data_IF_852712172986
#
_entry.id   IF_852712172986
#
_cell.length_a   1.000
_cell.length_b   1.000
_cell.length_c   1.000
_cell.angle_alpha   90.00
_cell.angle_beta   90.00
_cell.angle_gamma   90.00
#
_symmetry.space_group_name_H-M   'P 1'
#
loop_
_entity.id
_entity.type
_entity.pdbx_description
1 polymer ?
#
# COMPACT_ATOMS: atom_id res chain seq x y z
N UNK A 1 20.72 7.51 50.92
CA UNK A 1 20.57 8.37 49.91
C UNK A 1 19.79 7.49 48.34
N UNK A 2 18.93 8.42 48.43
CA UNK A 2 17.97 7.41 47.59
C UNK A 2 18.51 8.54 46.22
N UNK A 3 19.17 7.44 45.12
CA UNK A 3 19.26 8.18 44.36
C UNK A 3 17.96 8.54 43.26
N UNK A 4 17.66 10.10 42.83
CA UNK A 4 16.83 10.33 41.64
C UNK A 4 17.29 10.03 40.62
N UNK A 5 17.31 9.39 39.91
CA UNK A 5 17.79 9.27 38.31
C UNK A 5 16.85 10.00 37.92
N UNK A 6 17.42 11.77 37.63
CA UNK A 6 17.24 12.35 36.86
C UNK A 6 16.97 11.85 35.12
N UNK A 7 15.70 12.48 34.71
CA UNK A 7 15.19 12.55 33.52
C UNK A 7 15.69 12.86 32.40
N UNK A 8 17.07 11.97 32.04
CA UNK A 8 18.15 11.91 31.04
C UNK A 8 17.81 12.66 29.71
N UNK A 9 17.91 13.51 29.15
CA UNK A 9 17.41 14.26 27.88
C UNK A 9 17.72 12.65 26.63
N UNK A 10 17.05 12.09 26.34
CA UNK A 10 17.40 10.92 25.79
C UNK A 10 17.66 11.78 24.47
N UNK A 11 18.65 11.72 23.35
CA UNK A 11 19.14 12.05 22.37
C UNK A 11 18.18 11.38 21.27
N UNK A 12 17.54 11.76 20.39
CA UNK A 12 17.07 11.26 19.43
C UNK A 12 17.58 10.70 17.66
N UNK A 13 18.47 11.92 18.16
CA UNK A 13 19.67 11.84 17.32
C UNK A 13 21.16 11.05 16.83
N UNK A 14 21.20 10.26 16.13
CA UNK A 14 20.64 10.57 15.12
C UNK A 14 19.37 9.50 14.83
N UNK A 15 18.43 10.23 14.29
CA UNK A 15 17.81 9.42 13.62
C UNK A 15 17.14 8.06 13.51
N UNK A 16 16.28 7.21 13.84
CA UNK A 16 16.02 6.01 13.68
C UNK A 16 17.27 4.94 14.13
N UNK A 17 18.48 5.37 15.00
CA UNK A 17 19.06 4.50 15.69
C UNK A 17 18.77 3.92 16.85
N UNK A 18 17.85 3.82 17.36
CA UNK A 18 17.21 3.32 18.66
C UNK A 18 16.12 1.96 17.83
N UNK A 19 16.20 0.74 18.57
CA UNK A 19 16.07 -0.73 18.18
C UNK A 19 14.59 -0.53 19.49
N UNK A 20 13.75 -1.21 19.01
CA UNK A 20 12.82 -1.33 19.82
C UNK A 20 12.70 -3.22 19.91
N UNK A 21 13.12 -3.83 20.93
CA UNK A 21 13.16 -5.48 20.99
C UNK A 21 12.14 -6.20 21.64
N UNK A 22 11.55 -6.71 21.10
CA UNK A 22 11.00 -7.88 21.84
C UNK A 22 11.39 -9.42 22.47
N UNK A 23 11.65 -9.57 23.96
CA UNK A 23 12.53 -10.42 24.11
C UNK A 23 11.77 -11.59 25.14
N UNK A 24 12.86 -12.17 25.80
CA UNK A 24 12.48 -13.29 27.31
C UNK A 24 12.37 -12.21 28.14
N UNK A 25 11.69 -12.94 29.29
CA UNK A 25 11.27 -11.68 30.60
C UNK A 25 12.81 -11.82 31.01
N UNK A 26 13.85 -13.08 31.06
CA UNK A 26 14.68 -13.84 31.71
C UNK A 26 16.23 -12.59 31.37
N UNK A 27 15.54 -12.37 30.45
CA UNK A 27 16.89 -11.17 29.27
C UNK A 27 17.32 -10.58 29.81
N UNK A 28 18.66 -10.04 30.46
CA UNK A 28 19.37 -8.91 30.87
C UNK A 28 19.86 -8.05 29.69
N UNK A 29 20.56 -6.53 30.11
CA UNK A 29 20.78 -5.38 29.61
C UNK A 29 22.35 -5.98 28.92
N UNK A 30 22.83 -7.19 30.24
CA UNK A 30 24.16 -6.91 29.29
C UNK A 30 24.67 -8.08 28.07
N UNK A 31 23.09 -9.17 28.15
CA UNK A 31 22.75 -9.96 27.20
C UNK A 31 22.80 -9.24 25.67
N UNK A 32 21.20 -8.07 25.70
CA UNK A 32 21.03 -7.28 24.69
C UNK A 32 22.55 -6.38 24.50
N UNK A 33 23.33 -6.03 25.69
CA UNK A 33 24.29 -5.43 25.00
C UNK A 33 25.59 -6.34 24.19
N UNK A 34 25.92 -7.65 24.42
CA UNK A 34 26.68 -8.83 24.08
C UNK A 34 25.90 -8.71 22.61
N UNK A 35 24.65 -9.33 22.28
CA UNK A 35 24.40 -9.53 21.47
C UNK A 35 24.14 -8.33 20.14
N UNK A 36 23.98 -7.22 20.67
CA UNK A 36 24.17 -6.32 19.22
C UNK A 36 25.79 -5.24 19.59
N UNK A 37 26.48 -6.00 20.37
CA UNK A 37 27.98 -5.15 20.57
C UNK A 37 28.50 -5.49 18.61
N UNK A 38 28.13 -6.22 17.91
CA UNK A 38 28.90 -6.55 16.81
C UNK A 38 28.27 -5.84 15.89
N UNK A 39 27.14 -5.39 16.14
CA UNK A 39 26.26 -4.52 14.86
C UNK A 39 27.02 -2.75 15.06
N UNK A 40 27.43 -2.29 16.43
CA UNK A 40 27.50 -1.20 16.50
C UNK A 40 27.78 -0.67 18.03
N UNK A 41 28.58 0.27 18.33
CA UNK A 41 28.55 0.85 19.29
C UNK A 41 27.39 1.60 20.14
N UNK A 42 27.06 0.73 20.94
CA UNK A 42 25.62 1.11 21.88
C UNK A 42 25.74 2.21 22.76
N UNK A 43 25.00 3.25 22.75
CA UNK A 43 24.88 4.18 23.39
C UNK A 43 24.21 4.43 24.57
N UNK A 44 23.02 3.53 25.10
CA UNK A 44 22.30 3.17 25.74
C UNK A 44 21.41 1.94 26.03
N UNK A 45 21.09 0.73 26.88
CA UNK A 45 20.31 -0.29 26.27
C UNK A 45 19.58 -0.26 27.85
N UNK A 46 18.25 -0.36 27.78
CA UNK A 46 17.31 -0.25 28.82
C UNK A 46 16.36 -1.51 28.49
N UNK A 47 16.43 -2.29 29.42
CA UNK A 47 15.01 -3.60 30.23
C UNK A 47 14.57 -2.94 30.43
N UNK A 48 13.13 -2.59 30.04
CA UNK A 48 11.87 -2.30 30.77
C UNK A 48 11.29 -3.57 31.98
N UNK A 49 11.52 -3.57 33.16
CA UNK A 49 10.70 -3.75 34.24
C UNK A 49 9.31 -3.27 34.33
N UNK A 50 8.61 -4.47 34.97
CA UNK A 50 7.58 -4.38 35.55
C UNK A 50 7.99 -3.48 37.16
N UNK A 51 7.48 -1.71 37.78
CA UNK A 51 7.59 -1.56 38.65
C UNK A 51 7.24 -1.83 40.31
N UNK A 52 6.34 -2.78 40.12
CA UNK A 52 5.78 -3.35 40.94
C UNK A 52 6.60 -5.08 41.29
N UNK A 53 7.15 -5.51 40.84
CA UNK A 53 7.72 -6.72 41.11
C UNK A 53 9.13 -6.92 40.32
N UNK A 54 9.73 -5.90 39.80
CA UNK A 54 11.31 -5.92 39.06
C UNK A 54 11.08 -6.86 38.32
N UNK A 55 10.32 -7.71 37.89
CA UNK A 55 10.71 -8.54 36.71
C UNK A 55 10.46 -7.91 35.45
N UNK A 56 11.43 -8.70 34.17
CA UNK A 56 11.33 -8.31 32.82
C UNK A 56 10.09 -8.42 32.54
N UNK A 57 9.96 -7.21 31.65
CA UNK A 57 8.53 -7.10 30.94
C UNK A 57 8.51 -8.15 29.41
N UNK A 58 9.78 -8.45 28.93
CA UNK A 58 10.04 -9.21 27.89
C UNK A 58 10.35 -8.17 26.94
N UNK A 59 10.43 -6.87 26.82
CA UNK A 59 10.73 -5.55 26.17
C UNK A 59 12.36 -4.40 26.55
N UNK A 60 12.59 -4.63 25.78
CA UNK A 60 14.13 -3.63 25.67
C UNK A 60 14.29 -2.53 24.62
N UNK A 61 14.92 -1.31 24.92
CA UNK A 61 15.31 -0.57 24.09
C UNK A 61 17.10 -0.33 23.93
N UNK A 62 17.11 -0.47 22.32
CA UNK A 62 18.75 -0.55 22.35
C UNK A 62 19.35 1.14 21.37
N UNK A 63 19.88 1.93 22.09
CA UNK A 63 19.79 2.96 21.19
C UNK A 63 21.28 3.07 21.01
N UNK A 64 21.87 3.43 18.88
CA UNK A 64 23.09 3.17 18.59
C UNK A 64 23.57 4.75 18.36
N UNK A 65 24.86 5.06 18.83
CA UNK A 65 25.32 5.77 18.14
C UNK A 65 25.05 6.16 16.73
N UNK A 66 24.85 5.53 15.87
CA UNK A 66 24.97 5.61 14.52
C UNK A 66 23.44 4.71 14.14
N UNK A 67 23.20 4.98 13.13
CA UNK A 67 22.02 4.96 12.30
C UNK A 67 22.16 3.47 11.44
N UNK A 68 23.50 3.53 10.86
CA UNK A 68 24.10 2.32 9.98
C UNK A 68 24.03 1.07 11.32
N UNK A 69 24.27 1.35 12.29
CA UNK A 69 24.60 0.73 13.71
C UNK A 69 22.99 -0.64 14.15
N UNK A 70 22.15 0.61 13.81
CA UNK A 70 20.62 0.16 14.29
C UNK A 70 20.27 -0.74 13.17
N UNK A 71 20.52 -0.38 12.02
CA UNK A 71 19.92 -0.79 10.73
C UNK A 71 20.85 -2.75 10.58
N UNK A 72 22.13 -2.08 10.95
CA UNK A 72 22.66 -3.94 11.18
C UNK A 72 22.01 -4.62 12.23
N UNK A 73 21.73 -3.72 13.53
CA UNK A 73 20.83 -4.65 14.66
C UNK A 73 19.43 -5.31 14.00
N UNK A 74 18.92 -4.44 13.34
CA UNK A 74 17.58 -4.62 12.69
C UNK A 74 17.74 -6.09 11.98
N UNK A 75 18.59 -6.82 11.34
CA UNK A 75 18.69 -7.98 10.72
C UNK A 75 18.85 -8.83 11.47
N UNK A 76 19.41 -8.80 12.80
CA UNK A 76 19.15 -9.65 13.79
C UNK A 76 17.72 -10.06 14.48
N UNK A 77 16.46 -9.37 14.36
CA UNK A 77 15.19 -10.05 13.96
C UNK A 77 14.77 -11.05 13.47
N UNK A 78 14.35 -11.58 14.64
CA UNK A 78 14.54 -13.21 14.54
C UNK A 78 15.52 -14.33 15.17
N UNK A 79 16.75 -13.22 15.15
CA UNK A 79 17.10 -14.23 16.38
C UNK A 79 17.30 -14.65 17.59
N UNK A 80 18.16 -15.39 17.92
CA UNK A 80 18.25 -16.06 19.63
C UNK A 80 19.08 -14.98 20.41
N UNK A 81 18.25 -14.61 21.65
CA UNK A 81 19.79 -14.98 23.02
C UNK A 81 20.13 -15.60 23.60
N UNK A 82 21.68 -15.94 23.81
CA UNK A 82 22.14 -16.97 24.18
C UNK A 82 20.77 -17.46 25.59
N UNK A 83 21.14 -18.86 25.69
CA UNK A 83 20.03 -19.21 26.88
C UNK A 83 18.48 -18.78 26.45
N UNK A 84 17.87 -18.29 25.87
CA UNK A 84 16.64 -18.07 25.22
C UNK A 84 16.06 -19.07 24.40
N UNK A 85 14.99 -19.53 24.24
CA UNK A 85 14.27 -20.41 23.64
C UNK A 85 13.57 -19.65 22.55
N UNK A 86 12.86 -18.47 23.09
CA UNK A 86 11.91 -17.95 21.68
C UNK A 86 13.22 -16.69 21.49
N UNK A 87 12.74 -16.51 19.65
CA UNK A 87 13.74 -15.81 19.07
C UNK A 87 13.21 -14.05 19.13
N UNK A 88 14.18 -12.95 19.53
CA UNK A 88 13.62 -12.16 19.77
C UNK A 88 12.97 -11.21 18.53
N UNK A 89 12.12 -10.09 18.34
CA UNK A 89 11.24 -8.99 17.51
C UNK A 89 12.24 -8.19 17.87
N UNK A 90 12.95 -7.58 16.93
CA UNK A 90 13.63 -6.24 16.52
C UNK A 90 13.07 -5.27 15.64
N UNK A 91 12.64 -3.68 15.94
CA UNK A 91 12.19 -3.02 15.62
C UNK A 91 12.55 -1.39 15.42
N UNK A 92 12.51 -0.92 14.61
CA UNK A 92 13.11 0.41 14.82
C UNK A 92 12.35 1.44 15.03
N UNK A 93 12.83 2.44 16.79
CA UNK A 93 11.95 2.94 17.53
C UNK A 93 12.23 4.29 16.80
N UNK A 94 11.32 5.33 16.25
CA UNK A 94 11.44 6.58 16.02
C UNK A 94 11.18 7.93 17.49
N UNK A 95 11.03 6.86 18.46
CA UNK A 95 10.40 8.05 19.42
C UNK A 95 10.31 7.40 20.96
N UNK A 96 10.89 8.22 21.88
CA UNK A 96 10.28 7.31 23.03
C UNK A 96 9.02 7.62 23.91
N UNK A 97 8.61 8.89 23.29
CA UNK A 97 7.51 9.55 23.63
C UNK A 97 5.73 9.41 23.25
N UNK A 98 6.13 7.99 22.17
CA UNK A 98 4.26 7.77 21.83
C UNK A 98 3.73 7.56 23.39
N UNK A 99 3.11 8.04 23.87
CA UNK A 99 1.67 7.61 24.43
C UNK A 99 1.26 6.79 24.24
N UNK A 100 0.99 5.70 25.03
CA UNK A 100 -0.08 4.55 24.65
C UNK A 100 -1.35 4.77 24.26
N UNK A 101 -1.42 4.58 22.91
CA UNK A 101 -3.02 4.56 22.90
C UNK A 101 -2.72 3.22 22.03
N UNK A 102 -3.40 2.03 21.78
CA UNK A 102 -3.27 0.74 21.62
C UNK A 102 -2.18 0.34 20.98
N UNK A 103 -1.28 -0.54 21.82
CA UNK A 103 -1.56 -1.77 21.49
C UNK A 103 -0.79 -2.93 20.39
N UNK A 104 0.04 -2.00 19.72
CA UNK A 104 1.40 -2.73 19.12
C UNK A 104 1.98 -1.96 18.60
N UNK A 105 3.61 -1.76 18.56
CA UNK A 105 4.35 -1.27 17.64
C UNK A 105 3.98 -1.45 16.41
N UNK A 106 3.77 -0.24 15.72
CA UNK A 106 3.56 -0.86 14.37
C UNK A 106 4.68 -0.94 13.74
N UNK A 107 4.46 -1.81 13.19
CA UNK A 107 5.82 -3.03 12.06
C UNK A 107 6.24 -1.75 11.38
N UNK A 108 7.16 -1.00 11.60
CA UNK A 108 8.04 0.53 11.03
C UNK A 108 8.74 -0.24 9.87
N UNK A 109 7.59 -0.52 8.85
CA UNK A 109 7.96 -0.88 7.30
C UNK A 109 9.57 -0.83 7.37
N UNK A 110 10.46 -2.06 7.01
CA UNK A 110 12.02 -1.38 6.59
C UNK A 110 12.26 -0.75 5.27
N UNK A 111 11.00 -1.18 4.68
CA UNK A 111 11.02 -0.07 3.16
C UNK A 111 10.52 1.25 3.40
N UNK A 112 9.99 1.86 4.57
CA UNK A 112 10.07 3.53 4.49
C UNK A 112 11.11 3.97 4.19
N UNK A 113 12.08 3.19 5.06
CA UNK A 113 13.57 3.68 5.41
C UNK A 113 14.50 4.14 4.04
N UNK A 114 14.17 2.89 2.67
CA UNK A 114 15.15 2.72 1.84
C UNK A 114 15.11 3.81 0.47
N UNK A 115 14.47 4.79 1.21
CA UNK A 115 14.33 5.95 0.12
C UNK A 115 15.11 7.41 1.40
N UNK A 116 16.38 7.81 0.51
CA UNK A 116 17.21 9.14 1.19
C UNK A 116 16.66 10.72 0.35
N UNK A 117 16.47 11.53 0.95
CA UNK A 117 16.75 12.56 0.05
C UNK A 117 17.64 13.31 0.28
N UNK A 118 18.29 13.65 -0.75
CA UNK A 118 19.67 14.62 -0.80
C UNK A 118 19.47 16.25 -1.61
N UNK A 119 19.94 17.18 -1.29
CA UNK A 119 20.35 18.45 -2.17
C UNK A 119 21.14 18.80 -2.89
N UNK A 120 21.66 18.26 -3.99
CA UNK A 120 22.65 17.88 -4.98
C UNK A 120 22.32 19.10 -6.08
N UNK A 121 24.21 19.80 -6.15
CA UNK A 121 23.81 20.59 -7.12
C UNK A 121 23.09 20.31 -8.39
N UNK A 122 23.02 21.52 -9.60
CA UNK A 122 22.19 20.60 -10.87
C UNK A 122 23.26 20.49 -12.05
N UNK A 123 24.49 20.54 -11.80
CA UNK A 123 25.93 19.89 -12.56
C UNK A 123 25.83 18.71 -12.20
N UNK A 124 25.41 18.11 -12.01
CA UNK A 124 25.26 16.59 -11.25
C UNK A 124 23.77 15.91 -11.91
N UNK A 125 24.14 15.30 -12.71
CA UNK A 125 22.95 14.24 -13.30
C UNK A 125 23.22 13.34 -12.71
N UNK A 126 21.68 12.23 -13.22
CA UNK A 126 20.94 10.88 -12.31
C UNK A 126 22.34 10.33 -12.60
N UNK A 127 22.80 9.48 -13.29
CA UNK A 127 24.21 8.59 -13.90
C UNK A 127 25.13 9.08 -12.81
N UNK A 128 25.79 9.99 -12.37
CA UNK A 128 26.46 10.79 -11.45
C UNK A 128 26.56 10.54 -10.31
N UNK A 129 25.36 11.03 -10.02
CA UNK A 129 24.40 10.32 -8.39
C UNK A 129 24.48 8.68 -8.36
N UNK A 130 23.56 8.01 -9.50
CA UNK A 130 23.78 6.55 -9.22
C UNK A 130 25.35 6.10 -8.92
N UNK A 131 26.28 6.43 -9.11
CA UNK A 131 27.47 6.17 -9.66
C UNK A 131 28.12 6.52 -8.15
N UNK A 132 27.63 7.64 -7.65
CA UNK A 132 28.81 8.38 -6.37
C UNK A 132 27.86 7.59 -5.28
N UNK A 133 26.53 7.27 -5.39
CA UNK A 133 25.65 6.62 -4.36
C UNK A 133 25.89 4.87 -4.50
N UNK A 134 26.21 4.41 -5.81
CA UNK A 134 26.58 3.05 -5.69
C UNK A 134 27.62 2.48 -4.56
N UNK A 135 28.65 3.18 -4.38
CA UNK A 135 29.81 3.35 -2.84
C UNK A 135 29.09 2.49 -2.00
N UNK A 136 27.45 2.82 -1.69
CA UNK A 136 27.18 2.85 -0.35
C UNK A 136 26.00 1.75 -0.15
N UNK A 137 26.11 1.56 -1.63
CA UNK A 137 24.83 0.26 -1.86
C UNK A 137 24.09 0.31 -3.13
N UNK A 138 23.06 -0.95 -3.24
CA UNK A 138 22.90 -0.88 -4.93
C UNK A 138 21.38 0.05 -4.51
N UNK A 139 21.92 1.25 -5.64
CA UNK A 139 21.12 2.22 -6.11
C UNK A 139 19.71 1.40 -6.92
N UNK A 140 18.54 1.19 -5.95
CA UNK A 140 17.02 0.93 -7.53
C UNK A 140 17.06 2.26 -8.68
N UNK A 141 16.92 3.02 -7.71
CA UNK A 141 16.77 4.46 -8.21
C UNK A 141 16.67 5.84 -7.84
N UNK A 142 17.08 6.43 -8.83
CA UNK A 142 17.27 7.78 -8.63
C UNK A 142 16.49 9.09 -9.27
N UNK A 143 15.78 9.99 -8.69
CA UNK A 143 15.13 11.08 -9.13
C UNK A 143 15.30 12.44 -8.89
N UNK A 144 15.51 13.12 -9.49
CA UNK A 144 16.26 14.70 -9.44
C UNK A 144 15.13 15.45 -9.74
N UNK A 145 14.91 16.26 -8.33
CA UNK A 145 13.66 17.33 -9.24
C UNK A 145 14.69 18.57 -8.85
N UNK A 146 14.44 19.94 -10.06
CA UNK A 146 14.96 21.02 -9.89
C UNK A 146 14.21 22.15 -8.83
N UNK A 147 15.08 22.32 -7.85
CA UNK A 147 14.38 23.36 -6.28
C UNK A 147 13.82 24.14 -6.98
N UNK A 148 12.61 25.06 -7.31
CA UNK A 148 11.63 25.99 -7.64
C UNK A 148 12.23 27.33 -6.90
N UNK A 149 12.76 26.85 -5.82
CA UNK A 149 13.49 27.95 -5.07
C UNK A 149 15.22 28.51 -5.76
N UNK A 150 15.73 27.15 -5.98
CA UNK A 150 17.35 27.32 -5.72
C UNK A 150 17.71 27.04 -6.89
N UNK A 151 17.81 27.67 -8.07
CA UNK A 151 18.42 27.22 -9.65
C UNK A 151 19.61 26.64 -9.99
N UNK A 152 20.11 26.52 -8.22
CA UNK A 152 21.36 26.14 -8.71
C UNK A 152 21.45 24.40 -7.94
N UNK A 153 20.47 23.70 -7.76
CA UNK A 153 20.13 23.41 -7.03
C UNK A 153 19.20 21.99 -7.31
N UNK A 154 19.23 20.77 -7.14
CA UNK A 154 17.80 19.61 -7.29
C UNK A 154 17.94 18.90 -6.14
N UNK A 155 16.59 18.44 -6.03
CA UNK A 155 16.53 17.49 -4.77
C UNK A 155 16.43 16.49 -5.78
N UNK A 156 17.34 15.58 -5.09
CA UNK A 156 17.42 13.94 -5.44
C UNK A 156 16.79 12.95 -4.14
N UNK A 157 15.92 11.93 -4.90
CA UNK A 157 15.68 11.29 -4.23
C UNK A 157 16.01 10.16 -4.69
N UNK A 158 17.06 9.44 -3.86
CA UNK A 158 17.40 8.25 -4.03
C UNK A 158 17.04 6.91 -3.40
N UNK A 159 16.47 5.74 -3.84
CA UNK A 159 16.12 4.37 -3.28
C UNK A 159 17.57 3.50 -3.65
N UNK A 160 17.14 3.14 -2.25
CA UNK A 160 18.19 1.43 -2.06
C UNK A 160 17.67 0.25 -1.98
N UNK A 161 18.29 -0.26 -2.12
CA UNK A 161 17.80 -1.73 -1.62
C UNK A 161 17.35 -2.26 -0.19
N UNK A 162 18.35 -1.74 0.61
CA UNK A 162 18.00 -2.06 2.22
C UNK A 162 17.57 -0.79 3.09
N UNK A 163 17.82 -0.64 4.22
CA UNK A 163 18.07 0.43 4.88
C UNK A 163 19.12 0.87 5.62
N UNK A 164 19.92 -0.41 5.70
CA UNK A 164 21.69 -0.63 5.94
C UNK A 164 21.97 0.79 5.29
N UNK A 165 21.87 0.52 3.81
CA UNK A 165 22.62 1.10 2.57
C UNK A 165 22.19 2.76 2.41
N UNK A 166 20.91 2.79 2.55
CA UNK A 166 20.53 4.08 3.12
C UNK A 166 21.29 4.61 3.90
N UNK A 167 21.49 4.04 5.43
CA UNK A 167 22.23 4.54 6.38
C UNK A 167 23.03 4.88 6.03
N UNK A 168 23.63 4.09 5.72
CA UNK A 168 25.53 4.32 5.06
C UNK A 168 25.48 5.07 4.27
N UNK A 169 24.70 5.59 3.11
CA UNK A 169 24.49 6.77 2.51
C UNK A 169 24.73 8.07 3.07
N UNK A 170 23.81 8.23 4.19
CA UNK A 170 23.11 9.25 4.69
C UNK A 170 24.68 9.94 5.79
N UNK A 171 25.13 8.83 6.56
CA UNK A 171 26.76 8.96 6.96
C UNK A 171 27.89 9.11 6.51
N UNK A 172 27.68 8.42 5.09
CA UNK A 172 28.94 8.60 3.90
C UNK A 172 28.75 9.81 3.01
N UNK A 173 28.03 10.11 2.59
CA UNK A 173 27.57 11.18 1.73
C UNK A 173 28.27 12.41 1.74
N UNK A 174 28.50 13.37 0.99
CA UNK A 174 29.06 15.08 0.97
C UNK A 174 27.94 15.77 1.86
N UNK A 175 28.54 16.30 2.82
CA UNK A 175 27.74 16.60 3.89
C UNK A 175 26.81 17.93 3.35
N UNK A 176 27.40 18.17 2.34
CA UNK A 176 26.74 19.41 1.55
C UNK A 176 25.49 19.25 0.89
N UNK A 177 25.51 17.60 0.59
CA UNK A 177 24.20 17.15 0.17
C UNK A 177 22.82 17.41 1.44
N UNK A 178 23.03 17.69 2.58
CA UNK A 178 22.41 17.45 3.15
C UNK A 178 21.41 16.35 3.64
N UNK A 179 21.60 15.16 2.87
CA UNK A 179 20.84 13.82 3.40
C UNK A 179 20.51 13.65 4.76
N UNK A 180 19.07 13.33 4.08
CA UNK A 180 17.81 13.06 4.91
C UNK A 180 17.35 11.41 4.48
N UNK A 181 16.40 10.47 5.43
CA UNK A 181 15.62 9.86 5.27
C UNK A 181 14.39 10.20 4.55
N UNK A 182 13.84 9.42 3.73
CA UNK A 182 12.49 10.23 3.07
C UNK A 182 11.49 10.10 3.42
N UNK A 183 10.46 9.97 4.54
CA UNK A 183 9.33 9.68 4.57
C UNK A 183 8.48 9.62 3.34
N UNK A 184 7.58 8.68 3.32
CA UNK A 184 6.43 9.59 2.98
C UNK A 184 5.30 10.68 3.64
N UNK A 185 4.85 11.37 2.60
CA UNK A 185 4.19 12.13 3.05
C UNK A 185 3.00 12.65 4.08
N UNK A 186 2.44 11.98 4.50
CA UNK A 186 2.10 11.39 5.46
C UNK A 186 2.40 11.60 6.94
N UNK A 187 3.54 11.06 7.22
CA UNK A 187 4.55 11.23 8.55
C UNK A 187 5.54 12.57 8.64
N UNK A 188 5.73 13.89 7.82
CA UNK A 188 5.95 14.80 7.64
C UNK A 188 5.27 16.05 8.32
N UNK A 189 3.60 15.82 7.82
CA UNK A 189 2.72 17.00 8.25
C UNK A 189 2.57 16.80 10.15
N UNK A 190 3.01 15.61 10.44
CA UNK A 190 2.42 15.10 11.89
C UNK A 190 4.07 16.09 13.04
N UNK A 191 5.18 16.23 12.14
CA UNK A 191 6.30 16.81 12.99
C UNK A 191 6.37 18.41 12.77
N UNK A 192 5.43 18.51 11.86
CA UNK A 192 5.69 20.42 11.64
C UNK A 192 4.60 20.80 12.01
N UNK A 193 3.73 19.92 12.60
CA UNK A 193 2.96 20.51 13.61
C UNK A 193 2.48 20.45 15.17
N UNK A 194 3.87 19.71 15.35
CA UNK A 194 4.06 19.54 16.46
C UNK A 194 4.95 20.67 17.05
N UNK A 195 5.55 21.50 16.21
CA UNK A 195 6.61 22.17 16.27
C UNK A 195 6.04 23.68 16.19
N UNK A 196 4.75 23.88 16.64
CA UNK A 196 4.07 25.00 15.64
C UNK A 196 3.06 25.36 17.13
N UNK A 197 3.16 25.13 18.04
CA UNK A 197 1.88 25.40 19.14
C UNK A 197 2.76 26.61 19.68
N UNK A 198 2.90 27.70 19.60
CA UNK A 198 3.76 28.99 20.43
C UNK A 198 3.90 29.66 19.63
N UNK A 199 2.62 30.75 19.53
CA UNK A 199 2.52 31.99 19.83
C UNK A 199 0.30 32.56 18.94
N UNK A 200 -0.17 33.29 19.45
CA UNK A 200 -1.49 34.00 18.99
C UNK A 200 -1.00 34.65 17.83
N UNK A 201 -1.97 35.24 17.09
CA UNK A 201 -3.64 35.70 17.18
C UNK A 201 -4.15 35.90 16.22
N UNK A 202 -5.83 36.13 15.93
CA UNK A 202 -6.78 35.95 15.29
C UNK A 202 -6.63 37.36 14.22
N UNK A 203 -7.09 36.90 12.80
CA UNK A 203 -7.83 37.84 11.96
C UNK A 203 -8.65 36.98 10.83
N UNK A 204 -9.77 37.03 10.76
CA UNK A 204 -10.70 36.69 9.82
C UNK A 204 -10.26 36.33 7.71
N UNK A 205 -10.32 35.10 7.71
CA UNK A 205 -10.76 35.51 5.70
C UNK A 205 -11.03 34.19 5.34
N UNK A 206 -12.57 33.80 5.11
CA UNK A 206 -12.99 32.96 4.37
C UNK A 206 -12.42 32.11 3.62
N UNK A 207 -12.78 30.98 3.73
CA UNK A 207 -13.08 29.28 3.09
C UNK A 207 -12.99 29.09 2.35
N UNK A 208 -12.02 28.96 1.15
CA UNK A 208 -11.80 28.28 0.34
C UNK A 208 -10.91 27.48 0.28
N UNK A 209 -11.04 26.23 0.31
CA UNK A 209 -10.07 24.88 0.01
C UNK A 209 -10.02 24.59 -1.22
N UNK A 210 -8.96 24.99 -2.14
CA UNK A 210 -8.65 24.44 -3.17
C UNK A 210 -7.28 23.26 -3.59
N UNK A 211 -7.93 22.08 -3.67
CA UNK A 211 -7.14 20.77 -3.51
C UNK A 211 -6.33 21.13 -4.80
N UNK A 212 -5.29 21.41 -4.74
CA UNK A 212 -4.37 21.37 -5.55
C UNK A 212 -3.86 20.04 -5.95
N UNK A 213 -4.37 19.17 -6.85
CA UNK A 213 -2.96 17.91 -7.36
C UNK A 213 -2.10 18.67 -8.10
N UNK A 214 -0.91 18.06 -8.10
CA UNK A 214 0.45 18.90 -8.60
C UNK A 214 0.27 17.72 -10.52
N UNK A 215 -1.30 18.66 -10.78
CA UNK A 215 -1.13 18.42 -12.32
C UNK A 215 0.30 19.28 -12.84
N UNK A 216 1.47 19.16 -13.72
CA UNK A 216 2.69 19.44 -14.21
C UNK A 216 2.67 18.10 -15.13
N UNK A 217 2.39 17.91 -16.37
CA UNK A 217 2.43 17.41 -17.57
C UNK A 217 4.18 18.34 -18.19
N UNK A 218 4.99 17.32 -18.28
CA UNK A 218 5.95 17.27 -19.70
C UNK A 218 6.00 16.09 -20.19
N UNK A 219 6.05 16.03 -21.63
CA UNK A 219 6.17 15.15 -22.42
C UNK A 219 6.94 13.76 -22.41
N UNK A 220 7.11 13.33 -22.48
CA UNK A 220 8.26 11.76 -22.20
C UNK A 220 7.85 10.66 -21.45
N UNK A 221 7.74 9.43 -22.01
CA UNK A 221 8.24 8.21 -21.53
C UNK A 221 7.12 7.22 -20.64
N UNK A 222 6.59 7.90 -19.52
CA UNK A 222 6.22 7.40 -18.24
C UNK A 222 4.90 6.92 -18.12
N UNK A 223 4.64 5.64 -18.64
CA UNK A 223 2.74 5.34 -18.51
C UNK A 223 3.15 4.57 -17.07
N UNK A 224 1.47 5.17 -16.37
CA UNK A 224 1.13 4.59 -15.43
C UNK A 224 -0.35 3.83 -15.96
N UNK A 225 -0.04 2.55 -15.32
CA UNK A 225 -1.06 1.70 -14.97
C UNK A 225 -1.83 1.16 -13.77
N UNK A 226 -3.41 1.55 -13.59
CA UNK A 226 -4.14 0.90 -12.32
C UNK A 226 -4.48 -0.67 -12.96
N UNK A 227 -4.40 -1.22 -11.50
CA UNK A 227 -4.55 -2.65 -11.58
C UNK A 227 -5.28 -2.89 -10.25
N UNK A 228 -6.39 -3.55 -10.80
CA UNK A 228 -7.15 -4.30 -9.41
C UNK A 228 -6.97 -5.89 -9.85
N UNK A 229 -6.80 -6.05 -8.10
CA UNK A 229 -6.40 -7.46 -7.93
C UNK A 229 -7.46 -8.01 -6.72
N UNK A 230 -6.74 -9.61 -6.71
CA UNK A 230 -7.13 -10.32 -5.38
C UNK A 230 -6.28 -9.47 -4.57
N UNK A 231 -7.48 -9.06 -2.75
CA UNK A 231 -6.55 -8.88 -1.72
C UNK A 231 -5.68 -10.30 -1.00
N UNK A 232 -5.94 -11.47 -1.76
CA UNK A 232 -4.69 -12.34 -1.79
C UNK A 232 -3.04 -12.20 -2.24
N UNK A 233 -3.66 -11.14 -2.60
CA UNK A 233 -1.78 -11.16 -3.32
C UNK A 233 -1.38 -9.70 -2.36
N UNK A 234 -0.23 -10.19 -2.38
CA UNK A 234 0.73 -9.43 -1.28
C UNK A 234 1.59 -8.47 -2.62
N UNK A 235 2.63 -7.92 -1.63
CA UNK A 235 3.13 -6.94 -2.95
C UNK A 235 4.21 -7.43 -3.83
N UNK A 236 4.99 -8.40 -3.05
CA UNK A 236 5.60 -9.08 -3.72
C UNK A 236 5.31 -9.96 -5.19
N UNK A 237 4.23 -10.74 -4.93
CA UNK A 237 3.76 -11.52 -5.56
C UNK A 237 3.09 -10.37 -6.98
N UNK A 238 2.40 -9.40 -6.96
CA UNK A 238 2.24 -8.52 -7.35
C UNK A 238 3.30 -7.55 -8.54
N UNK A 239 4.28 -7.60 -7.53
CA UNK A 239 5.44 -7.43 -8.30
C UNK A 239 5.99 -8.15 -9.53
N UNK A 240 6.12 -9.30 -8.72
CA UNK A 240 6.48 -10.88 -9.50
C UNK A 240 5.54 -11.11 -11.30
N UNK A 241 4.00 -10.60 -11.06
CA UNK A 241 3.31 -10.92 -11.85
C UNK A 241 3.66 -9.73 -12.73
N UNK A 242 4.15 -8.08 -12.62
CA UNK A 242 4.35 -7.28 -13.57
C UNK A 242 5.50 -7.26 -14.10
N UNK A 243 6.73 -8.18 -13.38
CA UNK A 243 7.82 -8.23 -13.96
C UNK A 243 7.81 -9.10 -14.77
N UNK A 244 6.93 -9.94 -15.54
CA UNK A 244 6.48 -10.53 -16.83
C UNK A 244 6.62 -9.44 -17.97
N UNK A 245 6.48 -8.00 -17.55
CA UNK A 245 6.98 -7.18 -18.93
C UNK A 245 8.11 -6.11 -18.80
N UNK A 246 9.36 -5.99 -19.31
CA UNK A 246 10.54 -5.41 -19.19
C UNK A 246 10.03 -3.65 -19.56
N UNK A 247 10.93 -3.02 -18.24
CA UNK A 247 10.77 -1.56 -17.96
C UNK A 247 9.41 -1.13 -17.47
N UNK A 248 9.20 -2.21 -16.40
CA UNK A 248 8.82 -1.70 -15.08
C UNK A 248 9.16 -1.23 -13.92
N UNK A 249 9.07 0.17 -13.61
CA UNK A 249 9.93 0.94 -12.52
C UNK A 249 9.73 0.63 -11.00
N UNK A 250 8.18 0.76 -11.26
CA UNK A 250 8.16 0.55 -9.87
C UNK A 250 6.46 -0.49 -9.91
N UNK A 251 6.06 -0.85 -8.90
CA UNK A 251 4.67 -1.41 -8.59
C UNK A 251 3.98 -1.13 -7.80
N UNK A 252 2.83 -0.34 -6.98
CA UNK A 252 2.96 -0.06 -5.18
C UNK A 252 1.14 -0.45 -5.23
N UNK A 253 1.12 -1.09 -4.30
CA UNK A 253 -0.71 -1.12 -3.79
C UNK A 253 -0.67 0.27 -3.16
N UNK A 254 -1.62 0.84 -3.51
CA UNK A 254 -2.26 2.20 -3.08
C UNK A 254 -3.32 2.09 -2.55
N UNK A 255 -4.15 0.74 -2.41
CA UNK A 255 -5.74 1.02 -1.83
C UNK A 255 -5.89 -0.93 -1.16
N UNK A 256 -5.67 -1.21 -0.43
CA UNK A 256 -6.04 -2.52 -0.09
C UNK A 256 -7.32 -2.83 0.98
N UNK A 257 -8.66 -3.20 0.23
CA UNK A 257 -9.67 -3.50 1.01
C UNK A 257 -9.83 -5.28 1.13
N UNK A 258 -10.60 -5.43 2.32
CA UNK A 258 -11.03 -6.79 2.43
C UNK A 258 -11.34 -7.57 1.19
N UNK A 259 -11.86 -6.65 -0.15
CA UNK A 259 -12.07 -7.20 -1.32
C UNK A 259 -11.36 -7.31 -2.54
N UNK A 260 -10.30 -6.38 -2.44
CA UNK A 260 -9.45 -6.50 -3.68
C UNK A 260 -8.53 -5.27 -3.26
N UNK A 261 -7.11 -5.47 -3.65
CA UNK A 261 -6.30 -4.79 -4.05
C UNK A 261 -6.34 -3.40 -5.53
N UNK A 262 -5.32 -2.47 -4.91
CA UNK A 262 -5.76 -1.32 -6.04
C UNK A 262 -4.32 -0.93 -6.02
N UNK A 263 -3.53 -1.24 -7.35
CA UNK A 263 -2.06 -0.75 -7.24
C UNK A 263 -2.14 0.05 -8.55
N UNK A 264 -0.40 0.32 -7.90
CA UNK A 264 -0.47 1.52 -9.27
C UNK A 264 0.86 0.71 -9.86
N UNK A 265 0.93 0.49 -11.06
CA UNK A 265 1.99 0.42 -11.97
C UNK A 265 3.26 0.68 -12.81
N UNK A 266 4.00 1.31 -13.05
CA UNK A 266 4.76 2.66 -13.74
C UNK A 266 5.93 1.41 -14.45
N UNK A 267 5.66 2.49 -15.97
CA UNK A 267 6.64 1.79 -17.05
C UNK A 267 7.25 2.16 -17.77
N UNK A 268 8.21 2.89 -18.23
CA UNK A 268 9.40 3.32 -18.85
C UNK A 268 8.75 3.77 -20.19
N UNK A 269 8.07 3.05 -20.77
CA UNK A 269 7.47 3.33 -22.15
C UNK A 269 6.06 3.21 -22.50
N UNK A 270 5.30 3.51 -22.97
CA UNK A 270 3.74 2.99 -23.93
C UNK A 270 4.19 1.78 -24.61
N UNK A 271 4.96 1.32 -24.68
CA UNK A 271 5.15 0.45 -25.81
C UNK A 271 5.50 -0.99 -24.56
N UNK A 272 6.06 -0.46 -24.02
CA UNK A 272 6.23 -1.95 -22.38
C UNK A 272 5.17 -1.79 -21.62
N UNK A 273 4.13 -0.76 -21.20
CA UNK A 273 2.89 -0.93 -20.81
C UNK A 273 1.87 -1.56 -21.62
N UNK A 274 2.04 -1.33 -22.92
CA UNK A 274 0.86 -2.28 -23.56
C UNK A 274 0.89 -3.62 -23.29
N UNK A 275 2.38 -3.81 -23.81
CA UNK A 275 3.03 -5.40 -23.37
C UNK A 275 2.36 -5.79 -22.16
N UNK A 276 2.28 -5.32 -20.98
CA UNK A 276 1.87 -5.53 -19.50
C UNK A 276 0.72 -5.83 -19.41
N UNK A 277 -0.40 -4.77 -20.54
CA UNK A 277 -1.73 -4.96 -20.41
C UNK A 277 -2.04 -6.05 -21.03
N UNK A 278 -1.26 -6.49 -22.30
CA UNK A 278 -1.92 -7.35 -22.98
C UNK A 278 -1.72 -9.03 -22.32
N UNK A 279 -0.69 -8.74 -21.95
CA UNK A 279 0.13 -9.94 -21.16
C UNK A 279 -0.62 -10.34 -19.99
N UNK A 280 -1.19 -9.31 -19.58
CA UNK A 280 -1.27 -9.47 -17.70
C UNK A 280 -3.19 -9.16 -17.40
N UNK A 281 -3.68 -8.19 -18.24
CA UNK A 281 -4.93 -8.19 -18.04
C UNK A 281 -5.60 -8.97 -18.38
N UNK A 282 -7.19 -9.65 -17.66
CA UNK A 282 -7.15 -10.87 -17.64
C UNK A 282 -6.71 -12.10 -17.35
N UNK A 283 -5.83 -12.32 -17.13
CA UNK A 283 -4.95 -13.16 -16.22
C UNK A 283 -5.93 -13.92 -14.96
N UNK A 284 -5.78 -15.27 -14.31
CA UNK A 284 -6.46 -15.40 -13.38
C UNK A 284 -5.48 -15.78 -12.59
N UNK A 285 -5.16 -14.97 -11.05
CA UNK A 285 -4.45 -15.45 -10.36
C UNK A 285 -4.68 -14.61 -9.15
N UNK A 286 -5.28 -14.97 -8.26
CA UNK A 286 -5.03 -16.84 -7.98
C UNK A 286 -5.83 -17.74 -8.76
N UNK A 287 -6.10 -18.83 -8.71
CA UNK A 287 -7.17 -19.48 -9.85
C UNK A 287 -8.28 -18.90 -9.29
N UNK A 288 -9.30 -18.38 -10.29
CA UNK A 288 -10.64 -18.18 -10.57
C UNK A 288 -10.71 -16.48 -9.96
N UNK A 289 -9.11 -15.45 -10.26
CA UNK A 289 -9.81 -14.33 -9.63
C UNK A 289 -8.95 -13.40 -10.82
N UNK A 290 -9.52 -12.31 -11.61
CA UNK A 290 -8.80 -12.14 -12.67
C UNK A 290 -7.97 -10.65 -12.48
N UNK A 291 -6.83 -10.67 -12.71
CA UNK A 291 -6.14 -9.20 -12.77
C UNK A 291 -6.69 -8.32 -13.85
N UNK A 292 -7.52 -6.82 -13.40
CA UNK A 292 -7.47 -5.98 -14.23
C UNK A 292 -6.43 -5.09 -14.50
N UNK A 293 -6.15 -4.70 -15.53
CA UNK A 293 -4.53 -3.63 -15.73
C UNK A 293 -5.14 -2.42 -16.60
N UNK A 294 -5.24 -1.34 -16.70
CA UNK A 294 -5.55 -0.38 -17.20
C UNK A 294 -4.39 1.08 -17.62
N UNK A 295 -4.97 1.95 -18.14
CA UNK A 295 -4.32 3.13 -17.97
C UNK A 295 -4.60 4.46 -17.08
N UNK A 296 -3.79 5.02 -16.32
CA UNK A 296 -4.04 5.84 -15.65
C UNK A 296 -5.36 6.68 -15.96
N UNK A 297 -4.97 7.08 -17.39
CA UNK A 297 -5.71 8.48 -17.80
C UNK A 297 -6.99 7.59 -18.13
N UNK A 298 -7.26 6.32 -18.69
CA UNK A 298 -8.58 5.64 -18.87
C UNK A 298 -9.14 5.20 -17.25
N UNK A 299 -8.60 5.21 -16.04
CA UNK A 299 -9.21 5.24 -15.27
C UNK A 299 -9.43 6.85 -14.38
N UNK A 300 -9.11 7.70 -14.55
CA UNK A 300 -9.69 9.16 -14.66
C UNK A 300 -10.88 9.20 -15.06
N UNK A 301 -11.32 8.97 -16.35
CA UNK A 301 -12.47 9.09 -17.55
C UNK A 301 -13.19 7.98 -16.52
N UNK A 302 -13.34 7.25 -16.18
CA UNK A 302 -13.91 6.26 -15.01
C UNK A 302 -14.35 6.94 -14.12
N UNK A 303 -13.54 7.21 -13.18
CA UNK A 303 -14.06 8.20 -11.61
C UNK A 303 -14.84 9.74 -12.24
N UNK A 304 -15.42 9.95 -13.80
CA UNK A 304 -15.96 10.98 -14.13
C UNK A 304 -17.69 9.94 -14.31
N UNK A 305 -17.35 8.78 -14.60
CA UNK A 305 -18.56 8.20 -14.62
C UNK A 305 -18.99 6.99 -13.47
N UNK A 306 -18.20 7.14 -12.36
CA UNK A 306 -18.81 6.81 -10.87
C UNK A 306 -20.09 8.00 -10.72
N UNK A 307 -20.63 8.36 -11.54
CA UNK A 307 -21.67 9.84 -11.47
C UNK A 307 -22.70 8.77 -11.66
N UNK A 308 -22.77 7.73 -12.55
CA UNK A 308 -24.15 6.84 -13.37
C UNK A 308 -24.56 5.54 -12.44
N UNK A 309 -23.63 5.18 -11.67
CA UNK A 309 -23.72 4.13 -10.80
C UNK A 309 -24.43 5.09 -9.25
N UNK A 310 -24.04 5.66 -9.15
CA UNK A 310 -24.31 7.34 -7.68
C UNK A 310 -25.49 7.89 -8.23
N UNK A 311 -26.10 7.54 -9.50
CA UNK A 311 -27.53 7.89 -9.88
C UNK A 311 -28.67 6.71 -9.55
N UNK A 312 -28.44 5.39 -9.04
CA UNK A 312 -29.11 4.27 -8.92
C UNK A 312 -29.29 3.95 -7.51
N UNK A 313 -28.79 5.28 -6.58
CA UNK A 313 -28.78 4.95 -4.87
C UNK A 313 -27.58 4.49 -4.81
N UNK A 314 -27.62 4.10 -2.95
CA UNK A 314 -26.55 3.40 -2.32
C UNK A 314 -26.82 1.55 -2.18
N UNK A 315 -25.12 0.67 -2.64
CA UNK A 315 -25.08 -0.05 -2.64
C UNK A 315 -25.71 -0.79 -1.28
N UNK A 316 -27.02 -1.55 -1.61
CA UNK A 316 -27.69 -2.29 -0.43
C UNK A 316 -26.91 -4.13 -0.08
N UNK A 317 -27.08 -4.71 1.05
CA UNK A 317 -26.53 -5.77 1.66
C UNK A 317 -26.83 -6.77 0.20
N UNK A 318 -26.13 -7.73 0.16
CA UNK A 318 -26.43 -8.93 -0.52
C UNK A 318 -27.19 -10.17 0.34
N UNK A 319 -28.44 -10.20 -0.14
CA UNK A 319 -29.42 -11.61 0.74
C UNK A 319 -28.38 -12.95 0.56
N UNK A 320 -28.45 -14.01 1.32
CA UNK A 320 -27.70 -14.92 1.64
C UNK A 320 -28.39 -16.39 0.79
N UNK A 321 -27.74 -16.65 -0.32
CA UNK A 321 -28.69 -17.49 -0.90
C UNK A 321 -29.15 -19.09 -0.28
N UNK A 322 -28.56 -19.37 0.98
CA UNK A 322 -28.79 -20.41 1.70
C UNK A 322 -30.78 -20.11 2.56
N UNK A 323 -31.00 -18.92 2.24
CA UNK A 323 -31.84 -18.72 3.40
C UNK A 323 -33.08 -17.93 2.78
N UNK A 324 -32.89 -17.27 1.41
CA UNK A 324 -33.82 -16.87 0.54
C UNK A 324 -34.09 -17.73 -0.79
N UNK A 325 -34.84 -17.46 -0.80
CA UNK A 325 -35.65 -18.27 -2.67
C UNK A 325 -35.76 -17.08 -3.01
N UNK A 326 -35.51 -17.56 -4.80
CA UNK A 326 -35.31 -16.50 -5.51
C UNK A 326 -36.48 -16.80 -6.59
N UNK A 327 -37.17 -14.99 -6.85
CA UNK A 327 -38.37 -15.15 -7.13
C UNK A 327 -37.60 -14.72 -8.80
N UNK A 328 -36.66 -13.77 -9.11
CA UNK A 328 -36.66 -13.73 -10.34
C UNK A 328 -35.28 -13.56 -10.97
N UNK A 329 -34.93 -13.66 -12.26
CA UNK A 329 -33.25 -13.91 -12.47
C UNK A 329 -33.23 -12.97 -13.56
N UNK A 330 -32.49 -12.05 -13.86
CA UNK A 330 -31.77 -10.98 -14.52
C UNK A 330 -30.89 -11.76 -15.45
N UNK A 331 -30.83 -11.99 -16.91
CA UNK A 331 -29.91 -12.11 -17.42
C UNK A 331 -28.80 -11.15 -18.08
N UNK A 332 -27.68 -11.40 -17.65
CA UNK A 332 -26.61 -9.91 -18.43
C UNK A 332 -25.69 -10.26 -19.37
N UNK A 333 -25.46 -9.87 -20.29
CA UNK A 333 -24.46 -9.67 -21.25
C UNK A 333 -23.38 -8.29 -21.51
N UNK A 334 -22.58 -8.38 -20.85
CA UNK A 334 -21.38 -7.63 -21.16
C UNK A 334 -20.61 -7.08 -22.86
N UNK A 335 -20.61 -6.48 -23.12
CA UNK A 335 -20.05 -6.31 -24.53
C UNK A 335 -19.34 -4.94 -24.85
N UNK A 336 -17.56 -4.83 -25.17
CA UNK A 336 -17.40 -6.23 -26.10
C UNK A 336 -16.66 -7.21 -24.97
N UNK A 337 -16.21 -6.61 -23.60
CA UNK A 337 -15.76 -7.76 -22.77
C UNK A 337 -16.10 -7.38 -21.28
N UNK A 338 -15.63 -8.79 -20.42
CA UNK A 338 -16.44 -9.50 -19.88
C UNK A 338 -16.70 -8.55 -18.11
N UNK A 339 -17.26 -8.20 -17.73
CA UNK A 339 -16.87 -7.26 -16.46
C UNK A 339 -16.63 -8.30 -15.33
N UNK A 340 -15.86 -7.38 -14.41
CA UNK A 340 -15.82 -8.20 -12.83
C UNK A 340 -17.33 -8.66 -12.33
N UNK A 341 -17.32 -9.54 -11.80
CA UNK A 341 -18.12 -9.87 -10.98
C UNK A 341 -18.80 -9.14 -9.66
N UNK A 342 -17.61 -8.61 -9.43
CA UNK A 342 -18.05 -7.65 -8.11
C UNK A 342 -18.41 -6.68 -8.31
N UNK A 343 -18.06 -6.05 -9.34
CA UNK A 343 -18.77 -4.46 -10.01
C UNK A 343 -19.77 -5.12 -10.85
N UNK A 344 -20.67 -6.25 -11.51
CA UNK A 344 -21.93 -6.01 -11.50
C UNK A 344 -22.47 -6.74 -10.03
N UNK A 345 -21.94 -7.05 -9.26
CA UNK A 345 -22.50 -7.11 -7.84
C UNK A 345 -22.91 -5.62 -7.16
N UNK A 346 -22.12 -4.97 -7.37
CA UNK A 346 -22.39 -3.34 -6.78
C UNK A 346 -23.36 -2.92 -8.03
N UNK A 347 -23.21 -3.10 -8.71
CA UNK A 347 -24.44 -2.39 -9.86
C UNK A 347 -25.82 -3.03 -9.74
N UNK A 348 -25.91 -4.29 -9.37
CA UNK A 348 -27.35 -4.86 -8.84
C UNK A 348 -27.25 -5.11 -7.93
N UNK A 349 -27.09 -5.29 -6.83
CA UNK A 349 -27.38 -4.54 -5.30
C UNK A 349 -27.91 -3.35 -4.91
N UNK A 350 -27.56 -2.69 -5.87
CA UNK A 350 -28.29 -0.92 -5.49
C UNK A 350 -29.71 -1.18 -5.56
N UNK A 351 -30.13 -2.06 -6.54
CA UNK A 351 -31.67 -1.92 -6.67
C UNK A 351 -32.07 -2.82 -5.25
N UNK A 352 -31.59 -3.99 -4.76
CA UNK A 352 -31.84 -4.42 -3.76
C UNK A 352 -32.51 -5.86 -3.53
N UNK A 353 -32.54 -6.91 -2.39
CA UNK A 353 -32.70 -8.56 -2.46
C UNK A 353 -32.18 -8.99 -3.87
N UNK A 354 -30.71 -8.99 -3.96
CA UNK A 354 -30.18 -9.21 -4.52
C UNK A 354 -29.57 -10.43 -3.94
N UNK A 355 -29.43 -11.71 -4.08
CA UNK A 355 -29.46 -13.24 -3.78
C UNK A 355 -27.52 -12.93 -4.24
N UNK A 356 -27.18 -12.79 -5.52
CA UNK A 356 -26.00 -13.39 -6.36
C UNK A 356 -26.33 -13.02 -7.37
N UNK A 357 -25.04 -12.68 -8.15
CA UNK A 357 -24.37 -12.98 -9.67
C UNK A 357 -23.31 -13.67 -9.58
N UNK A 358 -24.33 -14.09 -11.11
CA UNK A 358 -23.24 -15.44 -11.60
C UNK A 358 -23.12 -15.02 -12.84
N UNK A 359 -21.27 -14.96 -13.36
CA UNK A 359 -20.93 -15.09 -14.43
C UNK A 359 -20.26 -16.20 -15.27
N UNK A 360 -20.53 -16.63 -16.26
CA UNK A 360 -20.54 -17.86 -17.18
C UNK A 360 -18.89 -17.89 -17.03
N UNK A 361 -17.74 -18.80 -16.49
CA UNK A 361 -16.51 -18.82 -16.82
C UNK A 361 -16.62 -18.88 -18.43
N UNK A 362 -15.97 -18.12 -18.64
CA UNK A 362 -14.61 -18.09 -19.93
C UNK A 362 -16.35 -17.07 -20.94
N UNK A 363 -17.16 -16.90 -20.62
CA UNK A 363 -18.16 -15.94 -21.14
C UNK A 363 -18.40 -14.71 -20.69
N UNK A 364 -18.84 -13.81 -21.55
CA UNK A 364 -19.71 -12.57 -21.27
C UNK A 364 -20.79 -12.15 -20.60
N UNK A 365 -21.84 -13.50 -20.60
CA UNK A 365 -22.99 -13.57 -20.15
C UNK A 365 -23.11 -14.39 -18.61
N UNK A 366 -24.24 -13.63 -18.33
CA UNK A 366 -24.47 -14.34 -16.59
C UNK A 366 -25.92 -13.90 -16.06
N UNK A 367 -25.79 -14.37 -15.09
CA UNK A 367 -27.37 -14.05 -14.38
C UNK A 367 -27.25 -13.94 -12.99
N UNK A 368 -27.92 -12.44 -12.62
CA UNK A 368 -28.29 -11.94 -11.10
C UNK A 368 -29.68 -12.36 -10.67
N UNK A 369 -29.51 -12.93 -9.69
CA UNK A 369 -30.70 -13.65 -8.67
C UNK A 369 -31.08 -12.55 -8.07
N UNK A 370 -32.33 -12.62 -7.66
CA UNK A 370 -33.14 -11.91 -6.78
C UNK A 370 -34.19 -11.98 -6.32
N UNK A 371 -34.39 -12.03 -4.56
CA UNK A 371 -35.68 -12.55 -3.79
C UNK A 371 -36.76 -11.70 -4.44
N UNK A 372 -36.99 -10.64 -5.08
CA UNK A 372 -38.26 -9.93 -5.25
C UNK A 372 -38.28 -9.17 -6.94
N UNK A 373 -39.55 -9.74 -7.19
CA UNK A 373 -39.61 -9.70 -8.65
C UNK A 373 -39.97 -7.96 -9.30
N UNK A 374 -40.34 -7.34 -8.07
CA UNK A 374 -40.26 -5.98 -8.67
C UNK A 374 -38.36 -4.65 -8.45
N UNK A 375 -37.51 -5.60 -7.37
CA UNK A 375 -36.45 -5.52 -7.43
C UNK A 375 -36.08 -5.69 -8.76
N UNK A 376 -35.88 -6.88 -9.33
CA UNK A 376 -35.12 -7.85 -10.60
C UNK A 376 -36.01 -6.71 -11.85
N UNK A 377 -37.10 -6.11 -11.82
CA UNK A 377 -37.48 -5.47 -13.03
C UNK A 377 -37.30 -4.20 -13.44
N UNK A 378 -36.82 -3.76 -12.21
CA UNK A 378 -36.03 -2.29 -11.90
C UNK A 378 -34.71 -2.46 -12.13
N UNK A 379 -33.57 -3.59 -11.74
CA UNK A 379 -32.60 -3.89 -12.41
C UNK A 379 -32.41 -4.21 -13.85
N UNK A 380 -33.37 -4.99 -13.83
CA UNK A 380 -33.26 -5.33 -15.80
C UNK A 380 -33.67 -3.70 -16.57
N UNK A 381 -34.84 -3.75 -16.28
CA UNK A 381 -35.03 -1.97 -17.17
C UNK A 381 -33.88 -0.51 -16.84
N UNK A 382 -33.18 -0.43 -15.53
CA UNK A 382 -32.37 0.11 -15.44
C UNK A 382 -30.53 0.36 -15.67
N UNK A 383 -30.44 -1.10 -15.50
CA UNK A 383 -29.21 -1.44 -16.14
C UNK A 383 -28.70 -1.94 -17.51
N UNK A 384 -30.27 -1.68 -18.27
CA UNK A 384 -30.12 -2.54 -19.87
C UNK A 384 -29.30 -1.26 -20.29
N UNK A 385 -28.41 -1.30 -20.91
CA UNK A 385 -27.79 -0.16 -22.12
C UNK A 385 -26.83 0.58 -21.21
N UNK A 386 -26.64 0.51 -19.98
CA UNK A 386 -25.59 1.58 -18.93
C UNK A 386 -23.97 1.01 -19.40
N UNK A 387 -23.54 1.61 -19.64
CA UNK A 387 -21.99 1.31 -19.58
C UNK A 387 -21.00 1.48 -17.96
N UNK A 388 -20.76 0.17 -18.21
CA UNK A 388 -19.75 -0.47 -16.43
C UNK A 388 -18.53 -0.22 -17.38
N UNK A 389 -17.21 1.03 -16.81
CA UNK A 389 -16.14 1.40 -17.77
C UNK A 389 -15.92 1.25 -19.64
N UNK A 390 -15.89 0.97 -20.34
CA UNK A 390 -15.32 0.00 -21.68
C UNK A 390 -16.91 -0.67 -21.96
N UNK A 391 -17.36 -1.28 -21.14
CA UNK A 391 -18.23 -2.06 -21.45
C UNK A 391 -19.50 -1.77 -21.49
N UNK A 392 -20.24 -2.03 -22.09
CA UNK A 392 -22.37 -1.71 -22.11
C UNK A 392 -22.90 -3.20 -21.55
N UNK A 393 -23.66 -2.70 -20.73
CA UNK A 393 -23.96 -4.46 -20.18
C UNK A 393 -25.82 -4.02 -21.17
N UNK A 394 -26.47 -5.23 -21.44
CA UNK A 394 -26.96 -5.55 -21.94
C UNK A 394 -28.16 -6.92 -20.86
N UNK A 395 -28.77 -5.93 -20.27
CA UNK A 395 -29.50 -6.90 -19.13
C UNK A 395 -31.44 -7.37 -19.72
N UNK A 396 -31.47 -8.58 -19.88
CA UNK A 396 -33.17 -8.89 -20.07
C UNK A 396 -33.46 -9.90 -18.94
N UNK A 397 -34.74 -9.77 -19.10
CA UNK A 397 -35.91 -10.56 -17.94
C UNK A 397 -35.25 -12.30 -18.72
N UNK A 398 -34.73 -12.92 -17.43
CA UNK A 398 -34.37 -15.14 -18.00
C UNK A 398 -35.75 -15.39 -17.47
N UNK A 399 -36.24 -15.83 -19.08
CA UNK A 399 -37.15 -17.16 -19.31
C UNK A 399 -36.60 -17.58 -19.04
N UNK A 400 -37.05 -18.63 -17.76
CA UNK A 400 -36.52 -19.89 -17.54
C UNK A 400 -37.21 -20.66 -18.64
N UNK A 401 -36.76 -21.23 -19.93
CA UNK A 401 -37.60 -22.24 -21.05
C UNK A 401 -37.51 -23.61 -19.42
N UNK A 402 -38.06 -24.32 -19.44
CA UNK A 402 -39.02 -25.47 -18.13
C UNK A 402 -38.29 -26.43 -19.35
N UNK A 403 -36.81 -26.43 -18.41
CA UNK A 403 -36.54 -27.96 -18.84
C UNK A 403 -36.61 -29.08 -18.67
N UNK A 404 -38.40 -28.89 -17.92
CA UNK A 404 -38.85 -30.54 -17.80
C UNK A 404 -39.84 -31.18 -18.40
N UNK A 405 -39.45 -31.21 -19.66
CA UNK A 405 -40.29 -31.76 -20.62
C UNK A 405 -39.69 -32.39 -21.94
N UNK A 406 -38.10 -32.60 -21.96
CA UNK A 406 -37.99 -33.47 -22.91
C UNK A 406 -36.67 -34.25 -22.53
N UNK A 407 -36.81 -35.26 -21.67
CA UNK A 407 -36.06 -36.64 -21.14
C UNK A 407 -37.31 -37.58 -20.58
N UNK A 408 -38.40 -37.75 -21.31
CA UNK A 408 -39.81 -38.78 -21.51
C UNK A 408 -40.09 -38.43 -22.88
N UNK A 409 -39.93 -39.39 -23.44
CA UNK A 409 -40.70 -39.74 -25.30
C UNK A 409 -39.13 -39.28 -25.84
N UNK A 410 -38.18 -40.51 -26.35
CA UNK A 410 -38.32 -41.94 -26.93
C UNK A 410 -37.18 -42.90 -26.81
N UNK A 411 -37.19 -43.73 -25.56
CA UNK A 411 -37.54 -44.97 -25.59
C UNK A 411 -38.87 -45.41 -26.44
N UNK A 412 -39.06 -45.35 -28.02
CA UNK A 412 -39.91 -46.49 -28.56
C UNK A 412 -39.37 -47.05 -29.89
#
# INVERSE_FOLDING_TARGET
MQEHMGRREISEEPPMSRLFVICGRQVTKEQLMKHFADDGEIEECIVIVDKKTGQGKGVAYVKFTKTSSAARGLRKNGSYIENETRPIKVMISASYQKKKEDGTPEEVNEYKFRRLFAVIPISKDEEAIKSEFSRFGTVIQVRLVPDKKNQSQCAAYITFTSFLETALAIEGCDPNYRAKFCLPREALNKEKEASSSGKHESSNGSSRKRTHSPESGRPGGDVKLVVICSNSLNQDRLWRIFDIAPGMKYCNIVTQNDINITASVVYSSKSEAQRAVDKIHGLEYPIGERIIVRYEDEFRDEISSNDVLSQLGPPKPILNPQTTQCAKKAFFICMPEAVSVKLLQDAFCRFGDLINVYLIPGKRHGYAAFASDVSADRAIQQLHGIQLGDCRLKVLECMEQNDNKKRRQTDQ
#
